data_IF_478106833976
#
_entry.id   IF_478106833976
#
_cell.length_a   1.000
_cell.length_b   1.000
_cell.length_c   1.000
_cell.angle_alpha   90.00
_cell.angle_beta   90.00
_cell.angle_gamma   90.00
#
_symmetry.space_group_name_H-M   'P 1'
#
loop_
_entity.id
_entity.type
_entity.pdbx_description
1 polymer ?
#
# COMPACT_ATOMS: atom_id res chain seq x y z
N UNK A 1 0.44 44.15 27.90
CA UNK A 1 0.28 43.63 26.83
C UNK A 1 1.00 42.05 27.20
N UNK A 2 0.33 41.23 27.19
CA UNK A 2 0.78 39.97 28.06
C UNK A 2 1.11 38.79 27.00
N UNK A 3 2.80 38.66 26.74
CA UNK A 3 2.80 37.73 25.62
C UNK A 3 2.52 36.47 25.92
N UNK A 4 0.97 35.99 25.34
CA UNK A 4 0.52 34.29 25.32
C UNK A 4 2.00 33.75 23.81
N UNK A 5 2.69 32.67 24.91
CA UNK A 5 3.42 31.73 24.63
C UNK A 5 2.95 30.51 24.18
N UNK A 6 1.91 30.54 22.95
CA UNK A 6 1.73 29.23 22.38
C UNK A 6 2.74 27.92 22.81
N UNK A 7 2.42 27.68 23.36
CA UNK A 7 3.18 26.25 23.51
C UNK A 7 2.96 25.34 22.09
N UNK A 8 3.46 25.28 21.40
CA UNK A 8 3.37 24.49 20.39
C UNK A 8 3.45 22.35 20.65
N UNK A 9 2.02 22.38 20.30
CA UNK A 9 1.55 20.75 20.59
C UNK A 9 2.99 20.17 20.28
N UNK A 10 3.75 19.24 21.21
CA UNK A 10 4.80 18.19 20.69
C UNK A 10 4.30 17.40 19.17
N UNK A 11 4.96 17.47 17.98
CA UNK A 11 4.59 16.69 17.07
C UNK A 11 4.46 15.40 17.57
N UNK A 12 3.10 14.67 17.59
CA UNK A 12 3.37 13.44 18.29
C UNK A 12 4.69 12.65 17.70
N UNK A 13 5.31 12.14 18.51
CA UNK A 13 6.42 11.32 18.45
C UNK A 13 6.07 10.14 17.84
N UNK A 14 5.99 9.51 16.71
CA UNK A 14 5.56 8.34 16.56
C UNK A 14 6.37 7.24 16.92
N UNK A 15 6.69 6.44 17.69
CA UNK A 15 7.13 5.30 18.22
C UNK A 15 7.86 4.17 17.31
N UNK A 16 9.00 3.82 17.57
CA UNK A 16 10.14 3.40 16.63
C UNK A 16 9.33 2.05 16.57
N UNK A 17 8.15 1.46 17.46
CA UNK A 17 7.30 0.47 17.86
C UNK A 17 6.35 0.40 16.48
N UNK A 18 5.48 1.44 16.69
CA UNK A 18 4.53 2.07 15.39
C UNK A 18 5.31 1.84 14.70
N UNK A 19 6.32 2.51 13.76
CA UNK A 19 6.78 2.38 12.40
C UNK A 19 7.40 0.85 11.98
N UNK A 20 8.58 0.06 13.04
CA UNK A 20 7.92 -1.54 12.70
C UNK A 20 7.18 -2.15 12.44
N UNK A 21 5.55 -1.85 13.51
CA UNK A 21 4.60 -2.54 13.06
C UNK A 21 3.79 -1.94 11.80
N UNK A 22 3.80 -1.08 11.52
CA UNK A 22 3.67 -0.45 10.21
C UNK A 22 4.81 -0.89 8.84
N UNK A 23 6.02 -1.48 9.16
CA UNK A 23 6.67 -2.45 8.15
C UNK A 23 7.00 -3.51 8.39
N UNK A 24 5.92 -4.01 9.28
CA UNK A 24 5.97 -5.67 9.28
C UNK A 24 4.38 -5.89 8.57
N UNK A 25 3.26 -4.88 9.42
CA UNK A 25 2.34 -5.16 8.81
C UNK A 25 1.95 -5.15 7.01
N UNK A 26 2.83 -4.09 6.75
CA UNK A 26 3.09 -3.98 5.26
C UNK A 26 3.49 -5.10 4.52
N UNK A 27 4.50 -5.44 5.10
CA UNK A 27 5.30 -7.21 4.72
C UNK A 27 4.37 -8.08 4.65
N UNK A 28 4.06 -8.46 5.76
CA UNK A 28 2.66 -9.60 5.84
C UNK A 28 1.65 -9.15 4.80
N UNK A 29 1.31 -8.20 4.33
CA UNK A 29 -0.40 -7.62 3.91
C UNK A 29 0.53 -7.80 2.45
N UNK A 30 1.55 -7.70 2.33
CA UNK A 30 2.21 -7.95 0.78
C UNK A 30 2.19 -9.32 0.39
N UNK A 31 2.58 -10.17 1.46
CA UNK A 31 2.83 -11.44 1.18
C UNK A 31 1.44 -12.20 1.00
N UNK A 32 0.43 -11.46 1.72
CA UNK A 32 -1.14 -12.31 1.16
C UNK A 32 -1.60 -11.87 -0.28
N UNK A 33 -1.24 -10.01 -0.78
CA UNK A 33 -1.94 -9.92 -2.11
C UNK A 33 -0.52 -10.74 -3.01
N UNK A 34 0.50 -10.66 -2.53
CA UNK A 34 1.27 -11.23 -3.41
C UNK A 34 1.22 -13.00 -4.25
N UNK A 35 0.30 -13.70 -3.00
CA UNK A 35 -0.44 -14.71 -3.11
C UNK A 35 -1.34 -15.05 -3.99
N UNK A 36 -2.25 -13.79 -3.83
CA UNK A 36 -3.22 -13.44 -4.63
C UNK A 36 -3.41 -13.26 -6.07
N UNK A 37 -1.65 -12.47 -6.43
CA UNK A 37 -1.41 -12.34 -7.66
C UNK A 37 -0.82 -13.31 -8.13
N UNK A 38 -0.52 -14.23 -7.28
CA UNK A 38 0.07 -15.51 -8.15
C UNK A 38 -1.17 -16.63 -8.54
N UNK A 39 -2.28 -16.91 -7.34
CA UNK A 39 -2.80 -17.80 -7.89
C UNK A 39 -4.41 -17.71 -8.03
N UNK A 40 -5.02 -16.24 -7.51
CA UNK A 40 -6.17 -15.89 -7.93
C UNK A 40 -6.50 -15.24 -9.47
N UNK A 41 -5.27 -14.05 -9.51
CA UNK A 41 -5.20 -13.02 -10.66
C UNK A 41 -4.42 -13.85 -11.85
N UNK A 42 -4.86 -12.98 -12.92
CA UNK A 42 -4.17 -13.69 -13.85
C UNK A 42 -2.61 -13.38 -14.54
N UNK A 43 -1.72 -14.44 -14.50
CA UNK A 43 -0.39 -14.04 -15.26
C UNK A 43 -0.16 -12.94 -16.05
N UNK A 44 0.41 -12.75 -16.26
CA UNK A 44 2.33 -12.84 -15.56
C UNK A 44 2.57 -11.49 -14.48
N UNK A 45 1.64 -11.13 -13.57
CA UNK A 45 1.67 -9.80 -12.78
C UNK A 45 2.85 -9.70 -12.12
N UNK A 46 3.45 -10.53 -11.07
CA UNK A 46 4.52 -10.95 -10.41
C UNK A 46 5.48 -11.24 -11.41
N UNK A 47 5.90 -12.24 -12.43
CA UNK A 47 6.99 -12.57 -12.91
C UNK A 47 7.28 -11.81 -13.93
N UNK A 48 6.46 -10.90 -14.66
CA UNK A 48 6.99 -9.93 -16.05
C UNK A 48 6.57 -8.59 -15.86
N UNK A 49 5.14 -8.07 -15.29
CA UNK A 49 4.95 -6.88 -15.42
C UNK A 49 5.16 -6.19 -14.09
N UNK A 50 5.26 -6.61 -12.68
CA UNK A 50 6.09 -5.67 -11.80
C UNK A 50 7.50 -5.32 -11.56
N UNK A 51 8.41 -6.93 -12.75
CA UNK A 51 9.66 -6.13 -12.83
C UNK A 51 9.54 -4.99 -14.29
N UNK A 52 9.29 -5.40 -14.66
CA UNK A 52 9.28 -4.45 -16.30
C UNK A 52 8.80 -3.15 -15.90
N UNK A 53 8.15 -2.25 -14.89
CA UNK A 53 8.03 -1.15 -14.31
C UNK A 53 9.63 -1.15 -13.92
N UNK A 54 10.29 -1.50 -12.97
CA UNK A 54 12.17 -1.10 -13.38
C UNK A 54 12.40 -1.57 -13.80
N UNK A 55 12.05 -1.89 -15.46
CA UNK A 55 12.81 -1.64 -16.79
C UNK A 55 13.96 -3.36 -16.46
N UNK A 56 13.23 -4.15 -15.81
CA UNK A 56 13.67 -5.85 -15.67
C UNK A 56 13.07 -6.35 -16.83
N UNK A 57 13.86 -6.97 -17.57
CA UNK A 57 13.44 -7.89 -18.64
C UNK A 57 13.52 -9.27 -17.94
N UNK A 58 12.28 -10.03 -18.07
CA UNK A 58 11.91 -11.05 -17.82
C UNK A 58 11.59 -12.60 -18.29
N UNK A 59 10.67 -13.63 -17.73
CA UNK A 59 10.35 -13.69 -16.55
C UNK A 59 11.38 -13.62 -15.57
N UNK A 60 11.08 -12.77 -14.48
CA UNK A 60 11.87 -12.52 -13.05
C UNK A 60 11.12 -12.69 -11.65
N UNK A 61 10.32 -13.85 -11.28
CA UNK A 61 9.58 -13.88 -10.43
C UNK A 61 10.15 -13.78 -9.12
N UNK A 62 11.44 -14.02 -8.63
CA UNK A 62 12.02 -13.68 -7.19
C UNK A 62 12.30 -11.73 -7.40
N UNK A 63 13.10 -11.17 -8.65
CA UNK A 63 12.70 -9.37 -8.41
C UNK A 63 11.46 -8.56 -8.74
N UNK A 64 10.16 -9.44 -8.95
CA UNK A 64 8.73 -9.68 -8.51
C UNK A 64 8.52 -9.06 -7.15
N UNK A 65 8.72 -10.54 -6.48
CA UNK A 65 8.61 -11.02 -5.23
C UNK A 65 9.54 -9.60 -4.12
N UNK A 66 10.82 -9.35 -4.69
CA UNK A 66 11.46 -8.86 -3.83
C UNK A 66 10.67 -7.14 -3.89
N UNK A 67 10.48 -6.88 -5.39
CA UNK A 67 9.77 -5.12 -5.57
C UNK A 67 8.39 -5.37 -5.12
N UNK A 68 7.66 -6.19 -5.47
CA UNK A 68 6.60 -5.88 -4.28
C UNK A 68 6.35 -5.96 -2.67
N UNK A 69 7.18 -6.68 -2.44
CA UNK A 69 7.57 -6.47 -0.92
C UNK A 69 8.35 -5.35 -0.40
N UNK A 70 9.15 -4.76 -1.46
CA UNK A 70 9.19 -3.45 -0.99
C UNK A 70 8.54 -2.43 -0.62
N UNK A 71 7.91 -2.16 -1.94
CA UNK A 71 6.47 -1.81 -1.93
C UNK A 71 4.94 -2.13 -0.76
N UNK A 72 5.20 -2.91 -0.30
CA UNK A 72 4.60 -3.32 0.47
C UNK A 72 5.06 -2.63 1.97
N UNK A 73 5.92 -3.14 2.18
CA UNK A 73 7.03 -2.05 3.48
C UNK A 73 6.73 -0.24 3.22
N UNK A 74 7.41 -0.18 2.29
CA UNK A 74 7.00 1.38 1.83
C UNK A 74 5.56 2.02 2.27
N UNK A 75 4.62 1.35 1.40
CA UNK A 75 3.11 1.69 1.67
C UNK A 75 2.85 1.65 3.51
N UNK A 76 3.43 0.65 3.62
CA UNK A 76 3.29 0.82 5.31
C UNK A 76 3.24 1.69 6.56
N UNK A 77 4.60 2.38 5.78
CA UNK A 77 5.33 3.47 6.34
C UNK A 77 4.49 4.01 5.80
N UNK A 78 3.87 4.76 4.72
CA UNK A 78 3.10 5.80 4.24
C UNK A 78 2.15 5.57 5.39
N UNK A 79 1.17 4.30 5.15
CA UNK A 79 -0.09 4.89 6.28
C UNK A 79 0.77 5.27 7.56
N UNK A 80 1.56 4.70 8.43
CA UNK A 80 1.81 5.09 9.98
C UNK A 80 2.23 6.84 9.46
N UNK A 81 2.58 7.57 8.93
CA UNK A 81 2.73 8.78 8.56
C UNK A 81 1.27 9.14 8.25
N UNK A 82 0.66 8.94 7.58
CA UNK A 82 -0.93 9.25 7.35
C UNK A 82 -1.81 9.46 8.59
N UNK A 83 -1.51 8.18 9.63
CA UNK A 83 -2.37 8.19 10.30
C UNK A 83 -2.41 9.38 11.77
N UNK A 84 -1.08 10.33 11.59
CA UNK A 84 -0.94 11.38 12.10
C UNK A 84 -1.65 12.32 11.84
N UNK A 85 -1.96 12.76 10.97
CA UNK A 85 -3.64 13.29 10.51
C UNK A 85 -4.86 13.52 11.38
N UNK A 86 -4.92 14.39 12.20
CA UNK A 86 -6.00 14.45 13.16
C UNK A 86 -6.89 14.07 13.10
N UNK A 87 -7.77 14.17 11.71
CA UNK A 87 -9.01 13.41 11.42
C UNK A 87 -8.90 11.52 11.63
N UNK A 88 -7.54 11.04 10.87
CA UNK A 88 -7.27 10.11 10.69
C UNK A 88 -6.57 8.67 12.49
N UNK A 89 -6.19 9.40 13.62
CA UNK A 89 -5.47 9.63 14.67
C UNK A 89 -6.23 8.51 15.16
N UNK A 90 -7.64 8.92 15.83
CA UNK A 90 -8.34 7.92 16.64
C UNK A 90 -9.15 6.99 16.18
N UNK A 91 -9.89 6.97 15.17
CA UNK A 91 -9.85 5.68 14.28
C UNK A 91 -8.66 4.83 13.72
N UNK A 92 -7.28 4.79 14.07
CA UNK A 92 -6.09 4.23 13.29
C UNK A 92 -5.59 3.60 14.54
N UNK A 93 -6.15 3.98 15.77
CA UNK A 93 -5.76 3.49 17.17
C UNK A 93 -7.15 2.30 17.73
N UNK A 94 -8.04 2.62 16.81
CA UNK A 94 -9.13 1.86 17.35
C UNK A 94 -9.47 0.70 16.65
N UNK A 95 -9.45 -0.86 17.17
CA UNK A 95 -9.80 -1.77 16.22
C UNK A 95 -10.64 -1.90 15.15
N UNK A 96 -11.91 -1.20 15.33
CA UNK A 96 -12.77 -1.18 14.34
C UNK A 96 -12.63 -0.09 13.36
N UNK A 97 -12.02 0.76 14.10
CA UNK A 97 -11.48 1.89 12.90
C UNK A 97 -10.69 1.78 11.97
N UNK A 98 -9.54 0.81 12.63
CA UNK A 98 -8.45 0.49 11.90
C UNK A 98 -8.58 -0.37 10.66
N UNK A 99 -9.60 -1.52 10.79
CA UNK A 99 -10.36 -1.93 9.52
C UNK A 99 -11.21 -1.45 8.58
N UNK A 100 -12.11 -0.34 9.38
CA UNK A 100 -12.67 0.39 7.91
C UNK A 100 -11.13 1.73 7.62
N UNK A 101 -10.64 1.76 8.09
CA UNK A 101 -9.32 2.38 7.26
C UNK A 101 -8.36 1.93 6.40
N UNK A 102 -8.47 0.65 6.60
CA UNK A 102 -7.68 -1.20 6.09
C UNK A 102 -8.53 -0.75 4.86
N UNK A 103 -9.97 -0.88 4.44
CA UNK A 103 -10.83 -0.92 3.58
C UNK A 103 -10.62 0.32 2.53
N UNK A 104 -10.45 1.44 3.24
CA UNK A 104 -10.14 2.32 2.52
C UNK A 104 -8.99 2.95 2.16
N UNK A 105 -8.11 2.24 2.66
CA UNK A 105 -6.11 2.62 2.25
C UNK A 105 -6.26 1.40 0.94
N UNK A 106 -7.16 -0.07 1.42
CA UNK A 106 -6.98 -1.08 0.03
C UNK A 106 -7.89 -0.33 -1.43
N UNK A 107 -8.87 0.15 -1.09
CA UNK A 107 -9.23 1.35 -2.51
C UNK A 107 -8.21 2.43 -2.87
N UNK A 108 -7.66 3.42 -2.17
CA UNK A 108 -7.25 4.11 -2.18
C UNK A 108 -5.67 3.90 -3.16
N UNK A 109 -5.16 3.37 -2.60
CA UNK A 109 -3.74 2.44 -2.69
C UNK A 109 -4.21 1.65 -4.36
N UNK A 110 -5.39 0.90 -4.59
CA UNK A 110 -5.96 0.70 -5.97
C UNK A 110 -5.92 1.72 -6.79
N UNK A 111 -6.81 2.76 -7.07
CA UNK A 111 -6.88 3.73 -7.40
C UNK A 111 -6.03 5.02 -8.12
N UNK A 112 -5.35 4.80 -6.79
CA UNK A 112 -3.41 5.86 -6.98
C UNK A 112 -2.57 4.82 -7.70
N UNK A 113 -2.31 3.51 -7.30
CA UNK A 113 -1.23 2.77 -7.68
C UNK A 113 -1.92 1.97 -9.18
N UNK A 114 -2.61 0.81 -9.07
CA UNK A 114 -3.01 0.08 -9.84
C UNK A 114 -3.70 0.97 -11.13
N UNK A 115 -4.73 1.70 -10.97
CA UNK A 115 -5.60 2.19 -12.11
C UNK A 115 -4.51 3.53 -12.57
N UNK A 116 -4.14 4.41 -11.78
CA UNK A 116 -3.02 5.94 -12.19
C UNK A 116 -1.69 5.66 -12.46
N UNK A 117 -1.09 5.26 -11.50
CA UNK A 117 0.67 5.01 -11.25
C UNK A 117 1.12 3.86 -12.31
N UNK A 118 0.54 2.65 -12.51
CA UNK A 118 1.32 1.91 -12.77
C UNK A 118 0.99 1.58 -14.90
N UNK A 119 -0.17 2.17 -15.31
CA UNK A 119 -0.11 1.85 -16.51
C UNK A 119 0.63 3.32 -16.96
N UNK A 120 1.24 4.39 -16.24
CA UNK A 120 1.99 5.40 -16.70
C UNK A 120 3.10 5.46 -16.65
N UNK A 121 3.40 4.67 -15.87
CA UNK A 121 4.66 3.65 -15.13
C UNK A 121 5.64 2.69 -16.50
N UNK A 122 4.71 2.26 -16.72
CA UNK A 122 4.96 0.80 -17.35
C UNK A 122 4.86 1.71 -19.19
N UNK A 123 4.52 2.41 -19.15
CA UNK A 123 4.64 3.10 -21.01
C UNK A 123 5.42 4.07 -20.56
N UNK A 124 5.82 4.63 -19.57
CA UNK A 124 7.59 5.22 -19.34
C UNK A 124 8.23 4.78 -19.74
N UNK A 125 8.60 3.09 -19.17
CA UNK A 125 9.51 2.36 -19.76
C UNK A 125 9.15 1.66 -20.94
N UNK A 126 8.68 1.92 -21.75
CA UNK A 126 8.45 0.99 -22.99
C UNK A 126 7.33 -0.27 -22.95
N UNK A 127 7.00 -0.44 -22.07
CA UNK A 127 6.49 -2.03 -22.08
C UNK A 127 5.53 -2.14 -23.13
N UNK A 128 5.46 -3.14 -24.26
CA UNK A 128 4.37 -3.12 -24.79
C UNK A 128 3.36 -3.74 -24.55
N UNK A 129 2.69 -4.33 -23.11
CA UNK A 129 1.64 -4.16 -23.42
C UNK A 129 1.39 -3.42 -21.80
N UNK A 130 1.41 -2.29 -21.77
CA UNK A 130 1.05 -1.70 -20.79
C UNK A 130 -0.38 -1.37 -20.91
N UNK A 131 -1.09 -1.41 -19.61
CA UNK A 131 -2.68 -1.25 -19.94
C UNK A 131 -2.63 0.52 -20.22
N UNK A 132 -4.26 0.46 -20.94
CA UNK A 132 -5.20 1.59 -21.00
C UNK A 132 -5.02 2.87 -19.90
N UNK A 133 -4.62 3.90 -19.90
CA UNK A 133 -5.13 4.83 -18.76
C UNK A 133 -6.11 5.53 -18.88
N UNK A 134 -7.04 5.49 -18.04
CA UNK A 134 -6.87 4.81 -16.38
C UNK A 134 -6.92 3.32 -16.50
N UNK A 135 -6.08 2.75 -15.92
CA UNK A 135 -6.28 1.06 -15.89
C UNK A 135 -7.25 0.67 -15.20
N UNK A 136 -8.64 1.05 -15.77
CA UNK A 136 -9.98 -0.27 -15.09
C UNK A 136 -10.97 -0.88 -15.59
N UNK A 137 -10.44 -2.21 -15.46
CA UNK A 137 -11.12 -3.02 -16.08
C UNK A 137 -12.19 -3.65 -15.42
N UNK A 138 -13.57 -4.34 -15.98
CA UNK A 138 -14.55 -5.36 -15.03
C UNK A 138 -14.50 -6.47 -15.61
N UNK A 139 -13.85 -8.22 -14.92
CA UNK A 139 -14.08 -7.38 -12.88
C UNK A 139 -12.89 -7.38 -12.64
N UNK A 140 -11.08 -7.05 -13.69
CA UNK A 140 -9.99 -7.48 -12.81
C UNK A 140 -9.96 -6.27 -12.10
N UNK A 141 -10.29 -5.09 -11.85
CA UNK A 141 -10.44 -3.78 -11.05
C UNK A 141 -10.74 -4.16 -9.59
N UNK A 142 -11.86 -4.95 -9.80
CA UNK A 142 -12.81 -5.47 -8.28
C UNK A 142 -11.28 -5.99 -7.52
N UNK A 143 -10.99 -7.60 -7.96
CA UNK A 143 -10.28 -8.03 -8.03
C UNK A 143 -9.03 -7.49 -7.56
N UNK A 144 -8.28 -6.31 -8.27
CA UNK A 144 -7.36 -5.84 -7.75
C UNK A 144 -7.67 -5.35 -6.24
N UNK A 145 -8.66 -4.33 -6.48
CA UNK A 145 -9.40 -3.50 -5.22
C UNK A 145 -9.35 -4.66 -3.78
N UNK A 146 -9.67 -5.73 -4.35
CA UNK A 146 -10.09 -6.57 -2.68
C UNK A 146 -8.80 -7.38 -2.34
N UNK A 147 -7.59 -7.42 -3.47
CA UNK A 147 -6.20 -7.74 -3.30
C UNK A 147 -5.80 -6.82 -2.33
N UNK A 148 -5.51 -5.22 -2.65
CA UNK A 148 -5.38 -4.30 -1.76
C UNK A 148 -6.02 -4.47 -0.36
N UNK A 149 -7.47 -4.28 -0.36
CA UNK A 149 -7.76 -4.28 0.94
C UNK A 149 -7.36 -5.39 1.38
N UNK A 150 -7.10 -6.49 1.14
CA UNK A 150 -6.47 -8.03 2.11
C UNK A 150 -4.95 -7.45 1.88
N UNK A 151 -4.17 -7.13 1.92
CA UNK A 151 -2.77 -6.37 1.94
C UNK A 151 -2.93 -4.96 2.79
N UNK A 152 -4.32 -4.38 2.83
CA UNK A 152 -4.14 -3.42 4.06
C UNK A 152 -4.74 -3.91 5.65
N UNK A 153 -5.41 -5.02 5.38
CA UNK A 153 -5.83 -5.18 6.29
C UNK A 153 -4.62 -5.95 8.12
N UNK A 154 -3.89 -6.52 7.12
CA UNK A 154 -3.13 -6.91 8.36
C UNK A 154 -2.07 -5.29 9.30
N UNK A 155 -1.76 -4.55 7.65
CA UNK A 155 -0.88 -3.20 7.89
C UNK A 155 -2.12 -2.63 9.03
N UNK A 156 -3.12 -2.38 9.03
CA UNK A 156 -3.44 -1.47 9.79
C UNK A 156 -4.30 -1.90 10.81
N UNK A 157 -4.49 -3.11 10.76
CA UNK A 157 -4.41 -3.78 12.33
C UNK A 157 -3.20 -3.90 13.56
N UNK A 158 -1.97 -4.22 12.67
CA UNK A 158 -0.53 -3.77 13.25
C UNK A 158 -0.45 -3.05 13.87
N UNK A 159 -0.78 -1.59 13.16
CA UNK A 159 -0.43 -0.33 13.54
C UNK A 159 -1.50 -0.28 15.16
N UNK A 160 -2.73 -0.38 14.92
CA UNK A 160 -3.88 -0.37 16.07
C UNK A 160 -3.46 -0.90 17.38
N UNK A 161 -2.49 -2.26 17.29
CA UNK A 161 -2.18 -2.93 17.98
C UNK A 161 -0.57 -2.49 18.69
N UNK A 162 0.21 -1.60 18.23
CA UNK A 162 1.11 -0.92 18.35
C UNK A 162 1.13 0.28 18.94
N UNK A 163 -0.24 1.04 19.16
CA UNK A 163 -0.71 2.05 19.68
C UNK A 163 -1.26 2.30 21.05
#
# INVERSE_FOLDING_TARGET
>A
MATETTTASPVSSVTSEQWIAGAVGGFVGSILFGLMMMFVMPAPLLEVVIPAMYGIEGPALLAGWAIHQFHGVVLGLVYVALVQFGPLREPARELTGSIGLGVVYGVLTTLVLAALVMPLWLAAVGFPAAPPFPNVAFPATVVSTIGHIVYAIPLTVAYAMST
#
